data_IF_315700775399
#
_entry.id   IF_315700775399
#
_cell.length_a   1.000
_cell.length_b   1.000
_cell.length_c   1.000
_cell.angle_alpha   90.00
_cell.angle_beta   90.00
_cell.angle_gamma   90.00
#
_symmetry.space_group_name_H-M   'P 1'
#
loop_
_entity.id
_entity.type
_entity.pdbx_description
1 polymer ?
#
# COMPACT_ATOMS: atom_id res chain seq x y z
N UNK A 1 -1.10 44.15 -10.76
CA UNK A 1 -0.35 43.75 -9.34
C UNK A 1 0.15 42.32 -9.22
N UNK A 2 1.69 42.35 -9.13
CA UNK A 2 1.66 40.56 -9.23
C UNK A 2 1.70 40.04 -7.70
N UNK A 3 1.53 38.59 -8.00
CA UNK A 3 1.02 37.95 -7.03
C UNK A 3 2.35 37.94 -5.97
N UNK A 4 3.94 38.46 -6.40
CA UNK A 4 4.56 38.47 -5.43
C UNK A 4 4.31 40.15 -4.39
N UNK A 5 4.03 40.78 -5.33
CA UNK A 5 3.36 42.37 -4.19
C UNK A 5 2.18 41.92 -3.86
N UNK A 6 1.59 41.28 -4.14
CA UNK A 6 0.26 40.57 -2.81
C UNK A 6 1.27 39.85 -1.55
N UNK A 7 1.75 39.13 -1.67
CA UNK A 7 2.99 38.04 -0.73
C UNK A 7 3.02 39.06 0.14
N UNK A 8 4.05 39.74 -0.98
CA UNK A 8 4.78 41.03 0.21
C UNK A 8 4.00 41.90 1.23
N UNK A 9 2.70 42.45 0.60
CA UNK A 9 2.17 43.37 1.42
C UNK A 9 1.45 42.51 2.64
N UNK A 10 1.10 41.11 2.29
CA UNK A 10 0.36 40.29 3.65
C UNK A 10 1.29 40.04 4.62
N UNK A 11 2.44 39.67 4.17
CA UNK A 11 3.33 39.65 5.39
C UNK A 11 4.25 40.66 6.24
N UNK A 12 3.37 41.91 6.09
CA UNK A 12 4.09 43.64 6.26
C UNK A 12 2.65 43.90 6.90
N UNK A 13 1.45 42.88 7.17
CA UNK A 13 0.44 43.70 8.28
C UNK A 13 0.83 43.37 9.82
N UNK A 14 1.03 44.42 10.32
CA UNK A 14 1.38 43.73 11.67
C UNK A 14 0.02 43.40 12.30
N UNK A 15 -1.43 43.57 11.78
CA UNK A 15 -2.89 42.96 12.24
C UNK A 15 -3.06 41.39 12.08
N UNK A 16 -2.58 41.34 11.43
CA UNK A 16 -2.58 39.71 10.46
C UNK A 16 -1.22 38.75 10.43
N UNK A 17 -0.31 39.27 10.22
CA UNK A 17 1.00 38.58 9.56
C UNK A 17 1.48 37.49 10.31
N UNK A 18 2.31 36.77 10.01
CA UNK A 18 2.82 35.69 10.89
C UNK A 18 4.38 36.69 11.59
N UNK A 19 4.67 35.43 12.58
CA UNK A 19 5.69 36.12 13.60
C UNK A 19 6.87 36.53 12.66
N UNK A 20 7.28 37.49 13.18
CA UNK A 20 8.80 38.22 12.64
C UNK A 20 9.94 37.82 12.15
N UNK A 21 10.05 36.60 12.97
CA UNK A 21 11.16 35.88 12.17
C UNK A 21 10.99 35.07 11.00
N UNK A 22 9.61 34.51 10.79
CA UNK A 22 9.14 34.08 9.90
C UNK A 22 8.92 34.39 8.94
N UNK A 23 8.32 35.70 9.25
CA UNK A 23 8.38 36.67 7.87
C UNK A 23 9.57 36.98 6.98
N UNK A 24 10.72 37.18 7.97
CA UNK A 24 12.30 37.39 7.51
C UNK A 24 12.54 36.67 7.17
N UNK A 25 12.07 35.14 7.60
CA UNK A 25 12.70 33.46 6.44
C UNK A 25 12.21 34.24 5.07
N UNK A 26 10.95 34.31 4.69
CA UNK A 26 9.97 34.30 3.72
C UNK A 26 10.48 35.43 2.73
N UNK A 27 11.09 36.45 3.30
CA UNK A 27 11.41 37.14 2.56
C UNK A 27 12.76 37.36 2.07
N UNK A 28 13.39 36.50 3.06
CA UNK A 28 14.94 36.52 2.37
C UNK A 28 15.23 34.98 1.45
N UNK A 29 14.08 34.12 1.04
CA UNK A 29 14.10 33.57 0.64
C UNK A 29 13.53 34.02 -1.02
N UNK A 30 13.05 34.70 -1.20
CA UNK A 30 12.70 35.81 -2.78
C UNK A 30 13.49 35.66 -2.82
N UNK A 31 13.98 35.32 -4.65
CA UNK A 31 14.86 35.53 -5.44
C UNK A 31 15.07 37.74 -5.55
N UNK A 32 16.34 37.70 -5.40
CA UNK A 32 16.28 39.16 -5.13
C UNK A 32 16.48 39.80 -6.83
N UNK A 33 15.83 40.62 -7.12
CA UNK A 33 15.19 40.95 -8.95
C UNK A 33 16.73 42.06 -8.71
N UNK A 34 17.77 41.68 -9.31
CA UNK A 34 18.51 42.51 -9.59
C UNK A 34 18.02 43.35 -11.05
N UNK A 35 17.07 44.32 -11.32
CA UNK A 35 16.81 45.15 -12.54
C UNK A 35 18.17 45.13 -13.16
N UNK A 36 18.29 44.20 -14.04
CA UNK A 36 19.09 44.64 -15.52
C UNK A 36 18.81 45.47 -16.42
N UNK A 37 18.92 46.94 -16.34
CA UNK A 37 18.77 47.93 -17.52
C UNK A 37 18.59 47.31 -18.68
N UNK A 38 18.77 45.87 -19.30
CA UNK A 38 19.13 46.27 -21.22
C UNK A 38 18.54 45.32 -21.37
N UNK A 39 17.32 45.46 -21.98
CA UNK A 39 16.69 44.62 -23.75
C UNK A 39 15.26 46.12 -23.93
N UNK A 40 15.76 46.53 -25.16
CA UNK A 40 14.89 45.40 -26.37
C UNK A 40 15.92 45.24 -27.60
N UNK A 41 15.34 43.94 -27.75
CA UNK A 41 15.40 43.89 -29.30
C UNK A 41 16.39 42.34 -29.25
N UNK A 42 15.81 41.40 -30.19
CA UNK A 42 15.77 41.00 -31.45
C UNK A 42 14.69 39.84 -31.12
N UNK A 43 14.27 39.78 -32.48
CA UNK A 43 12.92 38.75 -33.14
C UNK A 43 13.78 37.79 -33.89
N UNK A 44 13.59 36.64 -34.03
CA UNK A 44 14.14 35.74 -35.39
C UNK A 44 15.55 35.59 -35.36
N UNK A 45 15.38 34.14 -35.50
CA UNK A 45 15.80 33.17 -36.39
C UNK A 45 16.48 31.14 -36.04
N UNK A 46 15.49 30.73 -36.41
CA UNK A 46 15.60 29.36 -36.76
C UNK A 46 16.92 29.38 -38.05
N UNK A 47 17.69 28.36 -38.27
CA UNK A 47 17.37 27.43 -37.23
C UNK A 47 18.89 25.96 -37.83
N UNK A 48 19.03 24.96 -37.95
CA UNK A 48 19.41 23.85 -38.48
C UNK A 48 20.68 22.77 -37.56
N UNK A 49 20.95 21.74 -36.91
CA UNK A 49 22.07 21.06 -37.16
C UNK A 49 22.18 20.70 -35.49
N UNK A 50 22.52 19.21 -34.85
CA UNK A 50 22.47 18.18 -36.11
C UNK A 50 22.48 17.28 -35.14
N UNK A 51 22.07 15.85 -35.75
CA UNK A 51 22.09 14.55 -34.82
C UNK A 51 23.30 13.92 -34.71
N UNK A 52 23.57 13.32 -33.97
CA UNK A 52 24.33 12.37 -33.70
C UNK A 52 23.63 11.25 -32.63
N UNK A 53 23.58 10.10 -33.41
CA UNK A 53 23.10 8.77 -33.04
C UNK A 53 24.15 7.95 -32.27
N UNK A 54 24.32 7.67 -31.37
CA UNK A 54 25.47 6.78 -30.74
C UNK A 54 24.57 5.22 -29.95
N UNK A 55 24.20 4.77 -30.95
CA UNK A 55 23.56 3.21 -30.51
C UNK A 55 25.27 2.19 -30.12
N UNK A 56 24.91 1.87 -28.93
CA UNK A 56 25.79 0.44 -28.33
C UNK A 56 24.92 -0.26 -27.78
N UNK A 57 24.84 -1.54 -28.82
CA UNK A 57 24.45 -2.93 -28.81
C UNK A 57 24.77 -3.98 -29.26
N UNK A 58 24.58 -5.28 -27.90
CA UNK A 58 24.62 -6.50 -28.36
C UNK A 58 26.12 -6.61 -27.73
N UNK A 59 25.88 -7.48 -26.70
CA UNK A 59 26.61 -8.94 -26.59
C UNK A 59 25.52 -9.96 -25.51
N UNK A 60 24.87 -10.89 -25.91
CA UNK A 60 23.92 -11.53 -25.51
C UNK A 60 24.67 -13.45 -25.24
N UNK A 61 25.10 -13.32 -24.04
CA UNK A 61 25.48 -14.46 -23.88
C UNK A 61 24.37 -15.81 -23.47
N UNK A 62 24.25 -16.57 -24.91
CA UNK A 62 23.73 -17.86 -24.87
C UNK A 62 24.18 -19.07 -23.64
N UNK A 63 22.88 -19.04 -22.94
CA UNK A 63 23.03 -20.34 -21.89
C UNK A 63 21.71 -21.48 -22.26
N UNK A 64 22.24 -22.46 -22.76
CA UNK A 64 21.25 -23.73 -23.49
C UNK A 64 20.58 -24.69 -22.51
N UNK A 65 19.80 -25.16 -22.46
CA UNK A 65 18.42 -25.56 -21.67
C UNK A 65 19.38 -27.53 -21.30
N UNK A 66 19.99 -27.98 -20.17
CA UNK A 66 20.16 -29.23 -20.08
C UNK A 66 18.96 -30.13 -19.71
N UNK A 67 19.19 -30.94 -20.58
CA UNK A 67 17.69 -32.22 -20.40
C UNK A 67 18.26 -33.14 -19.20
N UNK A 68 16.71 -33.32 -18.37
CA UNK A 68 17.26 -34.01 -16.92
C UNK A 68 15.96 -35.00 -16.58
N UNK A 69 15.82 -36.12 -16.70
CA UNK A 69 14.69 -36.94 -16.73
C UNK A 69 13.72 -37.43 -16.17
N UNK A 70 12.43 -37.84 -16.25
CA UNK A 70 11.29 -37.80 -15.61
C UNK A 70 11.67 -38.95 -14.63
N UNK A 71 10.97 -38.38 -13.35
CA UNK A 71 11.00 -39.69 -12.10
C UNK A 71 9.24 -39.63 -12.01
N UNK A 72 8.78 -40.76 -12.22
CA UNK A 72 7.45 -41.41 -12.22
C UNK A 72 6.95 -41.70 -10.77
N UNK A 73 5.90 -41.00 -10.18
CA UNK A 73 5.49 -41.62 -8.84
C UNK A 73 4.39 -41.80 -8.65
N UNK A 74 3.98 -43.04 -8.48
CA UNK A 74 2.83 -43.65 -7.88
C UNK A 74 1.81 -42.63 -7.11
N UNK A 75 0.72 -42.65 -6.99
CA UNK A 75 -0.24 -42.06 -6.36
C UNK A 75 -0.15 -43.47 -5.57
N UNK A 76 -0.04 -43.30 -3.81
CA UNK A 76 -0.63 -43.64 -2.81
C UNK A 76 -2.11 -43.36 -2.21
N UNK A 77 -2.70 -44.64 -1.84
CA UNK A 77 -4.10 -43.72 -1.15
C UNK A 77 -4.13 -44.05 -0.06
N UNK A 78 -5.00 -42.93 0.06
CA UNK A 78 -5.88 -42.39 1.77
C UNK A 78 -4.75 -41.70 2.52
N UNK A 79 -5.81 -40.36 2.47
CA UNK A 79 -5.46 -39.44 4.00
C UNK A 79 -6.56 -39.16 3.80
N UNK A 80 -7.52 -38.55 5.02
CA UNK A 80 -8.32 -37.42 4.87
C UNK A 80 -8.29 -36.25 4.59
N UNK A 81 -8.16 -35.73 3.79
CA UNK A 81 -8.25 -33.71 3.78
C UNK A 81 -9.22 -33.14 5.07
N UNK A 82 -8.53 -32.48 5.37
CA UNK A 82 -9.65 -31.75 6.89
C UNK A 82 -10.40 -30.87 5.43
N UNK A 83 -11.92 -31.18 5.89
CA UNK A 83 -12.79 -30.49 4.76
C UNK A 83 -13.00 -29.06 5.30
N UNK A 84 -12.64 -28.30 4.41
CA UNK A 84 -12.51 -26.35 4.44
C UNK A 84 -14.12 -26.03 5.00
N UNK A 85 -14.55 -25.91 6.03
CA UNK A 85 -15.53 -25.87 6.52
C UNK A 85 -16.17 -24.25 6.21
N UNK A 86 -16.66 -24.02 5.17
CA UNK A 86 -17.33 -23.15 4.03
C UNK A 86 -18.07 -22.16 5.47
N UNK A 87 -17.50 -20.74 5.66
CA UNK A 87 -18.16 -20.18 7.19
C UNK A 87 -19.41 -19.33 6.13
N UNK A 88 -20.21 -19.62 6.59
CA UNK A 88 -21.85 -18.59 6.11
C UNK A 88 -21.56 -17.32 6.27
N UNK A 89 -21.90 -16.79 4.82
CA UNK A 89 -22.05 -15.35 4.67
C UNK A 89 -22.67 -14.54 5.97
N UNK A 90 -22.93 -14.52 6.65
CA UNK A 90 -23.75 -13.82 7.55
C UNK A 90 -23.43 -14.00 8.93
N UNK A 91 -21.69 -14.54 9.28
CA UNK A 91 -20.99 -14.59 10.49
C UNK A 91 -19.32 -13.78 10.03
N UNK A 92 -19.78 -12.94 9.06
CA UNK A 92 -18.85 -12.23 8.89
C UNK A 92 -18.70 -10.95 9.22
N UNK A 93 -18.05 -9.78 9.78
CA UNK A 93 -17.41 -8.60 9.22
C UNK A 93 -17.98 -7.85 8.75
N UNK A 94 -18.54 -6.43 8.13
CA UNK A 94 -18.92 -5.69 7.38
C UNK A 94 -17.49 -5.60 6.17
N UNK A 95 -16.31 -5.86 6.80
CA UNK A 95 -14.98 -6.06 6.15
C UNK A 95 -14.83 -7.36 5.51
N UNK A 96 -15.55 -8.36 5.61
CA UNK A 96 -14.89 -9.76 5.46
C UNK A 96 -14.57 -10.70 6.65
N UNK A 97 -14.01 -10.08 7.21
CA UNK A 97 -13.23 -11.02 8.69
C UNK A 97 -14.47 -11.89 9.50
N UNK A 98 -14.58 -12.92 9.55
CA UNK A 98 -15.05 -13.73 10.54
C UNK A 98 -15.24 -13.31 11.92
N UNK A 99 -16.57 -13.26 12.46
CA UNK A 99 -16.81 -12.85 13.67
C UNK A 99 -16.55 -14.33 14.98
N UNK A 100 -16.50 -15.64 14.20
CA UNK A 100 -16.24 -16.47 14.64
C UNK A 100 -15.82 -18.01 13.53
N UNK A 101 -15.19 -18.60 14.32
CA UNK A 101 -14.61 -19.68 13.36
C UNK A 101 -14.39 -20.94 13.90
N UNK A 102 -15.83 -21.98 13.69
CA UNK A 102 -15.90 -23.34 14.22
C UNK A 102 -16.65 -23.26 15.68
N UNK A 103 -17.27 -21.94 15.57
CA UNK A 103 -17.98 -21.76 17.35
C UNK A 103 -17.34 -20.82 18.06
N UNK A 104 -15.74 -20.35 17.73
CA UNK A 104 -14.98 -20.06 18.74
C UNK A 104 -14.58 -18.34 17.97
N UNK A 105 -14.99 -17.48 19.35
CA UNK A 105 -15.62 -16.20 18.73
C UNK A 105 -13.52 -15.32 18.15
N UNK A 106 -14.03 -14.60 17.39
CA UNK A 106 -12.83 -13.66 16.92
C UNK A 106 -12.76 -12.19 17.78
N UNK A 107 -11.53 -11.98 18.24
CA UNK A 107 -11.41 -10.83 19.19
C UNK A 107 -10.74 -9.83 17.88
N UNK A 108 -11.20 -8.34 18.33
CA UNK A 108 -10.70 -7.05 17.56
C UNK A 108 -10.42 -6.07 18.29
N UNK A 109 -9.61 -5.76 17.79
CA UNK A 109 -9.41 -4.03 18.22
C UNK A 109 -9.18 -3.77 20.13
N UNK A 110 -9.81 -3.16 20.52
CA UNK A 110 -9.27 -3.05 21.91
C UNK A 110 -10.13 -4.64 22.68
N UNK A 111 -10.79 -5.47 22.33
CA UNK A 111 -11.19 -6.91 22.68
C UNK A 111 -9.71 -7.47 23.34
N UNK A 112 -9.08 -7.63 22.14
CA UNK A 112 -7.83 -8.15 22.24
C UNK A 112 -7.00 -7.99 23.70
N UNK A 113 -6.91 -6.65 23.74
CA UNK A 113 -6.20 -5.93 24.65
C UNK A 113 -6.92 -6.71 26.19
N UNK A 114 -8.16 -6.46 25.90
CA UNK A 114 -9.16 -7.14 27.24
C UNK A 114 -8.84 -8.36 27.47
N UNK A 115 -8.75 -8.54 26.82
CA UNK A 115 -8.80 -10.70 27.10
C UNK A 115 -7.32 -10.80 27.59
N UNK A 116 -6.57 -10.03 27.00
CA UNK A 116 -5.01 -10.34 27.33
C UNK A 116 -4.69 -9.94 28.85
N UNK A 117 -4.97 -9.05 29.21
CA UNK A 117 -5.25 -8.66 30.24
C UNK A 117 -5.84 -9.54 31.60
N UNK A 118 -6.55 -9.97 31.14
CA UNK A 118 -7.48 -10.83 31.97
C UNK A 118 -7.19 -12.32 31.72
N UNK A 119 -6.12 -12.71 30.76
CA UNK A 119 -5.60 -14.17 30.73
C UNK A 119 -4.71 -14.31 31.70
N UNK A 120 -5.03 -15.74 32.34
CA UNK A 120 -3.81 -16.55 33.48
C UNK A 120 -3.27 -17.30 32.69
N UNK A 121 -3.38 -17.85 31.51
CA UNK A 121 -3.11 -19.63 31.00
C UNK A 121 -2.87 -18.87 29.39
N UNK A 122 -1.75 -19.87 29.32
CA UNK A 122 -1.46 -20.30 27.52
C UNK A 122 -2.84 -20.82 26.78
N UNK A 123 -3.70 -20.52 27.21
CA UNK A 123 -5.06 -20.72 26.35
C UNK A 123 -5.10 -19.78 25.29
N UNK A 124 -4.49 -20.98 23.63
CA UNK A 124 -4.89 -20.30 22.37
C UNK A 124 -6.24 -20.01 22.15
N UNK A 125 -6.40 -18.22 21.51
CA UNK A 125 -7.65 -17.82 21.53
C UNK A 125 -7.47 -17.29 20.11
N UNK A 126 -8.81 -16.74 18.97
CA UNK A 126 -8.78 -16.12 17.45
C UNK A 126 -8.48 -14.78 17.59
N UNK A 127 -8.22 -13.78 17.41
CA UNK A 127 -7.97 -13.04 16.95
C UNK A 127 -8.10 -12.07 15.31
N UNK A 128 -8.43 -11.23 14.90
CA UNK A 128 -9.18 -10.63 14.00
C UNK A 128 -8.84 -9.52 13.72
N UNK A 129 -7.96 -9.01 12.27
CA UNK A 129 -7.89 -7.93 11.80
C UNK A 129 -6.96 -7.64 10.78
N UNK A 130 -5.95 -6.68 10.16
CA UNK A 130 -5.02 -6.40 9.25
C UNK A 130 -3.35 -6.41 9.61
N UNK A 131 -2.66 -7.22 8.88
CA UNK A 131 -1.17 -7.25 9.58
C UNK A 131 -0.56 -6.14 9.16
N UNK A 132 0.24 -5.61 9.92
CA UNK A 132 1.13 -4.21 9.11
C UNK A 132 2.35 -4.61 9.72
N UNK A 133 3.51 -4.19 9.40
CA UNK A 133 4.86 -4.08 9.17
C UNK A 133 4.91 -2.75 9.90
N UNK A 134 5.30 -2.55 11.11
CA UNK A 134 6.10 -1.37 12.04
C UNK A 134 7.37 -1.17 11.74
N UNK A 135 7.95 -0.13 11.15
CA UNK A 135 9.83 -0.23 11.46
C UNK A 135 9.68 1.46 12.19
N UNK A 136 10.29 1.06 13.31
CA UNK A 136 10.86 2.55 14.05
C UNK A 136 11.97 2.78 13.49
N UNK A 137 11.94 3.56 13.29
CA UNK A 137 13.52 4.53 12.98
C UNK A 137 13.77 4.65 14.84
N UNK A 138 14.65 4.25 15.07
CA UNK A 138 15.47 3.96 16.29
C UNK A 138 16.65 3.86 16.43
N UNK A 139 17.58 5.06 17.25
CA UNK A 139 19.05 4.95 16.97
C UNK A 139 19.25 4.18 18.26
N UNK A 140 19.24 2.36 18.22
CA UNK A 140 19.29 1.60 18.99
C UNK A 140 21.08 1.50 19.23
N UNK A 141 21.57 1.94 20.24
CA UNK A 141 23.32 1.82 20.81
C UNK A 141 22.80 0.03 21.11
N UNK A 142 23.93 -0.68 20.28
CA UNK A 142 24.35 -1.95 20.34
C UNK A 142 24.23 -2.84 22.17
N UNK A 143 23.24 -2.94 22.49
CA UNK A 143 23.32 -3.39 23.73
C UNK A 143 21.94 -3.65 24.18
N UNK A 144 20.95 -3.65 23.70
CA UNK A 144 19.65 -4.13 24.15
C UNK A 144 19.49 -5.77 24.30
N UNK A 145 19.32 -6.28 25.56
CA UNK A 145 19.39 -7.36 25.90
C UNK A 145 18.41 -8.38 24.99
N UNK A 146 18.64 -8.80 23.81
CA UNK A 146 18.03 -9.92 23.81
C UNK A 146 17.02 -10.67 24.07
N UNK A 147 15.85 -10.35 23.61
CA UNK A 147 14.39 -10.96 24.29
C UNK A 147 14.34 -12.25 22.97
N UNK A 148 13.40 -13.62 23.27
CA UNK A 148 13.23 -14.66 22.28
C UNK A 148 11.73 -14.01 21.57
N UNK A 149 10.95 -12.95 22.70
CA UNK A 149 9.70 -12.75 22.08
C UNK A 149 9.59 -10.84 21.89
N UNK A 150 10.29 -9.94 22.18
CA UNK A 150 10.03 -8.65 21.73
C UNK A 150 11.56 -8.06 21.16
N UNK A 151 11.13 -7.94 20.02
CA UNK A 151 11.93 -6.84 19.11
C UNK A 151 12.59 -5.54 19.52
N UNK A 152 13.76 -5.18 19.19
CA UNK A 152 13.94 -3.60 19.63
C UNK A 152 12.62 -2.89 19.13
N UNK A 153 12.62 -1.59 20.13
CA UNK A 153 11.92 -0.39 19.30
C UNK A 153 10.46 -0.56 19.50
N UNK A 154 9.63 -1.47 19.67
CA UNK A 154 8.21 -1.99 19.24
C UNK A 154 8.28 -2.39 17.54
N UNK A 155 9.63 -2.54 17.05
CA UNK A 155 9.65 -2.94 15.47
C UNK A 155 8.86 -4.19 15.44
N UNK A 156 8.34 -4.93 14.65
CA UNK A 156 7.82 -5.72 13.63
C UNK A 156 6.41 -5.85 13.21
N UNK A 157 5.57 -6.62 13.51
CA UNK A 157 4.10 -6.99 13.13
C UNK A 157 2.85 -6.27 13.91
N UNK A 158 2.00 -5.84 13.79
CA UNK A 158 0.75 -5.37 14.82
C UNK A 158 -0.40 -5.93 13.71
N UNK A 159 -1.20 -5.81 14.68
CA UNK A 159 -2.83 -6.41 13.90
C UNK A 159 -3.62 -4.78 14.17
N UNK A 160 -3.95 -4.29 13.23
CA UNK A 160 -4.86 -3.43 13.01
C UNK A 160 -6.59 -3.83 13.15
N UNK A 161 -7.43 -3.11 13.72
CA UNK A 161 -8.66 -3.39 13.76
C UNK A 161 -9.44 -2.73 12.76
N UNK A 162 -8.59 -1.82 12.05
CA UNK A 162 -8.74 -0.84 10.55
C UNK A 162 -7.86 -1.29 9.24
N UNK A 163 -8.55 -0.84 8.40
CA UNK A 163 -7.74 -0.83 7.07
C UNK A 163 -6.57 -0.18 7.03
N UNK A 164 -5.61 -0.64 6.04
CA UNK A 164 -4.32 0.08 6.45
C UNK A 164 -5.16 2.11 5.68
N UNK A 165 -4.29 2.72 7.00
CA UNK A 165 -5.16 4.16 6.32
C UNK A 165 -5.80 5.01 7.17
N UNK A 166 -6.57 4.16 8.33
CA UNK A 166 -8.02 4.58 9.30
C UNK A 166 -6.99 4.86 10.55
N UNK A 167 -7.84 5.70 11.63
CA UNK A 167 -6.94 6.45 12.31
C UNK A 167 -7.09 5.29 13.74
N UNK A 168 -7.42 4.28 13.36
CA UNK A 168 -6.72 3.20 14.34
C UNK A 168 -5.61 2.96 14.59
N UNK A 169 -5.02 3.63 15.60
CA UNK A 169 -3.76 3.51 16.42
C UNK A 169 -2.79 1.98 16.18
N UNK A 170 -1.64 1.79 16.54
CA UNK A 170 -1.03 0.52 15.89
C UNK A 170 -2.05 -0.20 17.19
N UNK A 171 -2.36 -1.56 16.49
CA UNK A 171 -3.13 -2.44 16.89
C UNK A 171 -1.92 -3.12 18.04
N UNK A 172 -2.36 -4.25 19.19
CA UNK A 172 -1.31 -5.14 19.68
C UNK A 172 -0.41 -5.69 18.40
N UNK A 173 0.86 -5.76 19.19
CA UNK A 173 2.03 -5.89 18.29
C UNK A 173 1.90 -7.65 18.77
N UNK A 174 2.10 -8.38 17.17
CA UNK A 174 2.69 -9.96 17.25
C UNK A 174 4.34 -10.42 17.30
N UNK A 175 4.10 -11.02 18.45
CA UNK A 175 5.02 -12.23 17.93
C UNK A 175 4.90 -13.00 16.94
N UNK A 176 5.58 -12.89 16.06
CA UNK A 176 5.87 -13.93 14.68
C UNK A 176 6.63 -14.55 14.89
N UNK A 177 6.80 -15.89 15.19
CA UNK A 177 8.04 -17.07 14.99
C UNK A 177 8.75 -17.18 13.15
N UNK A 178 8.98 -18.17 12.82
CA UNK A 178 9.09 -18.49 11.59
C UNK A 178 8.16 -18.53 10.95
N UNK A 179 6.89 -17.82 10.98
CA UNK A 179 5.64 -18.00 10.58
C UNK A 179 5.40 -16.81 9.88
N UNK A 180 6.13 -16.16 9.51
CA UNK A 180 6.27 -14.52 8.79
C UNK A 180 5.90 -15.14 7.35
N UNK A 181 6.13 -16.25 6.93
CA UNK A 181 5.68 -17.09 5.31
C UNK A 181 4.05 -17.40 5.65
N UNK A 182 3.52 -17.18 6.51
CA UNK A 182 2.01 -17.59 6.52
C UNK A 182 1.12 -16.33 6.27
N UNK A 183 1.58 -14.78 6.84
CA UNK A 183 1.02 -13.53 7.11
C UNK A 183 1.17 -13.23 5.59
N UNK A 184 -0.78 -12.68 4.87
CA UNK A 184 -1.02 -12.52 3.80
C UNK A 184 -0.18 -11.31 3.54
N UNK A 185 -0.02 -10.67 2.93
CA UNK A 185 0.25 -9.30 3.03
C UNK A 185 0.22 -7.94 3.15
N UNK A 186 0.70 -7.34 3.93
CA UNK A 186 0.44 -6.05 4.18
C UNK A 186 -1.38 -5.48 3.57
N UNK A 187 -1.76 -4.85 4.78
CA UNK A 187 -3.32 -4.62 4.86
C UNK A 187 -4.37 -5.48 3.79
N UNK A 188 -3.96 -6.98 4.44
CA UNK A 188 -4.86 -8.52 4.39
C UNK A 188 -5.74 -8.37 5.31
N UNK A 189 -7.07 -8.55 5.62
CA UNK A 189 -7.51 -9.42 6.55
C UNK A 189 -7.31 -10.80 7.20
N UNK A 190 -6.61 -11.03 8.46
CA UNK A 190 -6.50 -12.74 8.76
C UNK A 190 -7.08 -12.88 10.10
N UNK A 191 -7.25 -14.06 10.25
CA UNK A 191 -7.52 -14.48 11.58
C UNK A 191 -6.28 -15.37 12.21
N UNK A 192 -5.69 -15.31 13.17
CA UNK A 192 -4.91 -15.72 14.01
C UNK A 192 -5.12 -16.45 15.49
N UNK A 193 -4.75 -17.62 15.25
CA UNK A 193 -3.97 -18.28 16.22
C UNK A 193 -3.54 -17.94 17.07
N UNK A 194 -3.80 -16.98 18.25
CA UNK A 194 -3.02 -16.63 19.00
C UNK A 194 -3.17 -17.51 20.77
N UNK A 195 -1.80 -17.18 21.59
CA UNK A 195 -1.31 -17.41 22.85
C UNK A 195 -0.76 -15.79 23.40
N UNK A 196 -0.89 -16.07 24.94
CA UNK A 196 -0.54 -15.02 25.67
C UNK A 196 0.30 -15.66 26.86
N UNK A 197 1.41 -15.47 27.94
CA UNK A 197 1.88 -16.42 28.61
C UNK A 197 2.81 -17.42 27.71
N UNK A 198 3.50 -17.33 27.27
CA UNK A 198 4.46 -18.25 26.40
C UNK A 198 5.56 -18.47 27.10
N UNK A 199 5.57 -19.82 27.37
CA UNK A 199 7.14 -20.39 28.29
C UNK A 199 8.44 -19.50 27.60
N UNK A 200 8.67 -18.94 26.72
CA UNK A 200 9.84 -18.46 26.30
C UNK A 200 9.72 -17.19 27.08
N UNK A 201 8.98 -16.66 27.72
CA UNK A 201 9.10 -15.66 28.76
C UNK A 201 10.28 -15.86 29.74
N UNK A 202 10.00 -17.10 30.18
CA UNK A 202 11.31 -17.26 31.17
C UNK A 202 12.35 -16.86 31.14
N UNK A 203 12.93 -16.72 29.64
CA UNK A 203 13.96 -16.37 29.28
C UNK A 203 14.81 -14.99 29.31
N UNK A 204 13.32 -14.30 29.22
CA UNK A 204 13.54 -12.85 29.52
C UNK A 204 14.19 -12.33 30.54
N UNK A 205 15.22 -11.15 30.49
CA UNK A 205 15.71 -10.63 31.86
C UNK A 205 14.71 -9.71 32.58
N UNK A 206 14.73 -9.49 33.80
CA UNK A 206 13.53 -9.33 34.72
C UNK A 206 13.11 -8.02 34.45
N UNK A 207 13.58 -7.21 34.17
CA UNK A 207 13.39 -5.62 33.65
C UNK A 207 12.22 -5.64 32.32
N UNK A 208 12.38 -6.47 31.60
CA UNK A 208 11.52 -6.79 30.41
C UNK A 208 9.79 -8.14 30.91
N UNK A 209 10.15 -8.59 31.82
CA UNK A 209 9.75 -9.83 31.72
C UNK A 209 8.40 -9.92 32.07
N UNK A 210 7.26 -8.71 32.33
CA UNK A 210 6.14 -8.38 32.14
C UNK A 210 5.57 -8.70 31.15
N UNK A 211 6.48 -7.99 30.24
CA UNK A 211 6.25 -7.59 28.57
C UNK A 211 6.30 -8.61 27.76
N UNK A 212 7.37 -9.94 28.22
CA UNK A 212 7.23 -10.48 27.72
C UNK A 212 6.27 -11.53 27.81
N UNK A 213 5.50 -11.99 29.04
CA UNK A 213 4.38 -12.98 29.26
C UNK A 213 3.34 -12.09 28.82
N UNK A 214 3.32 -10.51 28.44
CA UNK A 214 2.04 -9.77 27.56
C UNK A 214 2.07 -10.32 26.51
N UNK A 215 2.97 -10.63 25.88
CA UNK A 215 3.46 -10.94 24.43
C UNK A 215 2.53 -11.75 23.49
N UNK A 216 1.55 -11.75 22.72
CA UNK A 216 0.68 -12.36 21.99
C UNK A 216 1.48 -12.91 21.15
N UNK A 217 1.41 -13.84 20.76
CA UNK A 217 2.58 -15.10 19.82
C UNK A 217 1.49 -15.75 19.04
N UNK A 218 1.73 -15.49 17.72
CA UNK A 218 1.05 -16.51 16.76
C UNK A 218 1.75 -17.85 16.74
N UNK A 219 0.27 -18.76 16.49
CA UNK A 219 0.32 -19.81 16.34
C UNK A 219 0.75 -20.06 14.50
N UNK A 220 -0.91 -19.73 14.46
CA UNK A 220 -1.43 -20.15 12.97
C UNK A 220 -1.71 -19.37 12.55
N UNK A 221 -2.33 -19.45 11.10
CA UNK A 221 -2.90 -18.62 10.16
C UNK A 221 -4.49 -19.74 9.97
N UNK A 222 -5.58 -19.24 10.96
CA UNK A 222 -6.68 -19.82 10.77
C UNK A 222 -7.59 -20.13 9.79
N UNK A 223 -7.57 -18.43 8.95
CA UNK A 223 -7.97 -17.79 7.88
C UNK A 223 -7.44 -16.68 7.52
N UNK A 224 -7.15 -17.21 6.43
CA UNK A 224 -6.17 -15.92 5.47
C UNK A 224 -7.78 -15.18 4.74
N UNK A 225 -7.79 -13.74 4.59
CA UNK A 225 -8.95 -13.22 3.68
C UNK A 225 -8.65 -14.29 2.43
N UNK A 226 -9.73 -14.68 1.37
CA UNK A 226 -9.25 -14.95 0.03
C UNK A 226 -8.79 -14.10 -0.76
N UNK A 227 -7.79 -15.00 -1.30
CA UNK A 227 -7.19 -13.91 -2.23
C UNK A 227 -8.35 -13.15 -2.93
N UNK A 228 -8.19 -12.02 -2.87
CA UNK A 228 -9.07 -10.92 -3.26
C UNK A 228 -9.23 -10.76 -4.70
N UNK A 229 -10.75 -11.12 -5.78
CA UNK A 229 -10.58 -10.93 -7.18
C UNK A 229 -9.83 -9.65 -7.51
N UNK A 230 -9.35 -9.44 -8.83
CA UNK A 230 -8.65 -8.32 -8.85
C UNK A 230 -9.80 -7.16 -8.84
N UNK A 231 -9.55 -6.12 -8.63
CA UNK A 231 -10.76 -5.35 -8.60
C UNK A 231 -11.49 -5.01 -9.35
N UNK A 232 -12.45 -5.19 -9.83
CA UNK A 232 -13.26 -4.44 -11.05
C UNK A 232 -14.54 -3.42 -10.57
N UNK A 233 -14.73 -2.02 -11.33
CA UNK A 233 -15.46 -1.10 -11.00
C UNK A 233 -16.86 -1.67 -11.22
N UNK A 234 -17.61 -1.19 -10.50
CA UNK A 234 -19.52 -1.97 -10.69
C UNK A 234 -20.20 -1.98 -12.08
N UNK A 235 -19.85 -1.80 -12.45
CA UNK A 235 -20.26 -1.96 -14.05
C UNK A 235 -19.54 -2.73 -14.87
N UNK A 236 -18.42 -3.63 -14.36
CA UNK A 236 -17.62 -4.61 -15.35
C UNK A 236 -18.44 -5.81 -15.42
N UNK A 237 -18.38 -6.14 -16.43
CA UNK A 237 -19.55 -7.19 -17.04
C UNK A 237 -18.22 -8.52 -18.04
N UNK A 238 -19.26 -9.15 -18.88
CA UNK A 238 -19.03 -10.07 -19.75
C UNK A 238 -17.87 -9.77 -20.69
N UNK A 239 -17.99 -8.63 -21.29
CA UNK A 239 -17.39 -7.35 -22.11
C UNK A 239 -15.44 -6.63 -21.59
N UNK A 240 -15.16 -6.86 -20.11
CA UNK A 240 -14.36 -6.70 -19.47
C UNK A 240 -13.31 -7.67 -19.99
N UNK A 241 -12.12 -7.00 -20.48
CA UNK A 241 -10.82 -7.81 -21.30
C UNK A 241 -10.27 -9.14 -20.34
N UNK A 242 -10.47 -9.77 -20.74
CA UNK A 242 -9.44 -11.42 -20.40
C UNK A 242 -7.99 -10.77 -19.24
N UNK A 243 -7.41 -9.95 -19.85
CA UNK A 243 -6.23 -9.35 -19.69
C UNK A 243 -6.40 -8.29 -18.26
N UNK A 244 -7.75 -7.96 -18.26
CA UNK A 244 -8.02 -7.03 -17.07
C UNK A 244 -8.99 -8.09 -15.83
N UNK A 245 -9.40 -9.24 -16.27
CA UNK A 245 -9.82 -10.01 -15.25
C UNK A 245 -9.04 -10.86 -14.81
N UNK A 246 -8.11 -11.60 -15.58
CA UNK A 246 -7.16 -12.52 -15.42
C UNK A 246 -5.79 -12.05 -14.98
N UNK A 247 -5.64 -10.46 -14.67
CA UNK A 247 -4.29 -10.01 -13.92
C UNK A 247 -4.27 -10.27 -13.03
N UNK A 248 -2.75 -10.51 -12.67
CA UNK A 248 -2.15 -11.03 -11.16
C UNK A 248 -2.47 -10.25 -10.25
N UNK A 249 -3.34 -10.52 -9.05
CA UNK A 249 -3.50 -9.97 -8.09
C UNK A 249 -2.54 -8.82 -7.09
N UNK A 250 -2.69 -7.63 -6.92
CA UNK A 250 -1.71 -7.44 -5.97
C UNK A 250 -2.75 -6.56 -4.66
N UNK A 251 -1.36 -6.27 -3.49
CA UNK A 251 -2.40 -5.76 -2.47
C UNK A 251 -2.89 -4.40 -3.03
N UNK A 252 -4.43 -4.99 -2.62
CA UNK A 252 -5.46 -3.41 -3.10
C UNK A 252 -5.90 -2.76 -1.94
N UNK A 253 -5.48 -0.85 -1.83
CA UNK A 253 -4.83 0.07 -1.17
C UNK A 253 -6.65 0.87 -0.98
N UNK A 254 -7.36 0.51 -1.77
CA UNK A 254 -8.96 0.71 -1.87
C UNK A 254 -9.31 1.36 -3.12
N UNK A 255 -10.64 2.21 -3.24
CA UNK A 255 -10.92 2.95 -4.09
C UNK A 255 -11.39 3.90 -3.77
N UNK A 256 -10.63 5.35 -4.32
CA UNK A 256 -11.38 6.57 -4.38
C UNK A 256 -12.06 6.80 -5.07
N UNK A 257 -13.04 7.68 -4.72
CA UNK A 257 -14.43 8.34 -5.35
C UNK A 257 -14.21 9.91 -5.59
N UNK A 258 -14.08 10.06 -6.39
CA UNK A 258 -13.76 11.71 -6.94
C UNK A 258 -14.24 12.57 -8.12
N UNK A 259 -15.22 12.51 -8.53
CA UNK A 259 -16.00 12.87 -9.89
C UNK A 259 -14.88 14.17 -9.67
N UNK A 260 -15.01 14.89 -11.08
CA UNK A 260 -14.17 15.86 -11.61
C UNK A 260 -14.14 16.88 -10.38
N UNK A 261 -14.06 17.28 -9.62
CA UNK A 261 -13.54 17.72 -8.21
C UNK A 261 -13.11 17.15 -7.26
N UNK A 262 -13.46 16.33 -7.33
CA UNK A 262 -13.18 14.90 -5.70
C UNK A 262 -11.97 15.34 -5.53
N UNK A 263 -11.41 15.62 -4.14
CA UNK A 263 -10.25 15.62 -3.37
C UNK A 263 -9.53 14.07 -3.48
N UNK A 264 -8.54 13.98 -3.55
CA UNK A 264 -7.96 11.93 -3.71
C UNK A 264 -8.49 12.18 -2.25
N UNK A 265 -8.74 10.59 -2.14
CA UNK A 265 -8.75 10.04 -0.85
C UNK A 265 -7.71 10.15 -0.15
N UNK A 266 -7.60 10.23 0.91
CA UNK A 266 -5.98 10.93 1.55
C UNK A 266 -5.50 9.32 1.92
N UNK A 267 -6.40 8.33 2.50
CA UNK A 267 -5.95 6.79 3.03
C UNK A 267 -5.54 6.50 1.94
N UNK A 268 -6.51 5.97 0.74
CA UNK A 268 -6.07 4.93 -0.66
C UNK A 268 -4.62 5.23 -0.87
N UNK A 269 -4.51 6.89 -1.29
CA UNK A 269 -2.82 6.80 -1.48
C UNK A 269 -2.17 7.02 -0.61
N UNK A 270 -2.72 6.97 0.59
CA UNK A 270 -0.73 7.14 1.60
C UNK A 270 -0.45 5.40 1.46
N UNK A 271 -1.62 4.62 1.75
CA UNK A 271 -1.24 3.40 1.20
C UNK A 271 -0.39 2.86 0.11
N UNK A 272 -0.53 3.27 -0.96
CA UNK A 272 -0.41 3.30 -2.33
C UNK A 272 1.42 3.75 -2.42
N UNK A 273 1.02 5.06 -1.68
CA UNK A 273 2.42 5.83 -1.96
C UNK A 273 4.00 5.00 -0.69
N UNK A 274 3.43 4.34 -0.04
CA UNK A 274 3.85 3.74 1.24
C UNK A 274 4.41 2.47 0.36
N UNK A 275 3.98 1.57 -0.15
CA UNK A 275 3.96 0.24 -0.74
C UNK A 275 5.00 0.46 -2.05
N UNK A 276 4.74 1.82 -2.58
CA UNK A 276 5.59 2.11 -3.54
C UNK A 276 6.99 2.93 -3.08
N UNK A 277 7.35 3.55 -1.70
CA UNK A 277 8.28 4.14 -1.41
C UNK A 277 9.21 2.61 -0.56
N UNK A 278 8.28 1.63 -0.60
CA UNK A 278 9.12 0.56 0.36
C UNK A 278 9.57 -1.03 -0.85
N UNK A 279 9.07 -0.06 -1.97
CA UNK A 279 9.50 -0.94 -3.44
C UNK A 279 8.45 -2.19 -3.20
N UNK A 280 7.44 -1.94 -2.78
CA UNK A 280 6.21 -3.33 -2.83
C UNK A 280 5.59 -3.24 -3.73
N UNK A 281 4.74 -4.11 -3.96
CA UNK A 281 3.60 -4.19 -5.07
C UNK A 281 2.36 -4.22 -4.76
N UNK A 282 1.67 -3.01 -4.92
CA UNK A 282 0.26 -2.70 -4.94
C UNK A 282 -0.37 -2.27 -5.75
N UNK A 283 -2.16 -2.55 -5.89
CA UNK A 283 -2.79 -1.38 -6.83
C UNK A 283 -3.59 -0.98 -6.09
N UNK A 284 -4.31 0.52 -6.67
CA UNK A 284 -5.85 1.13 -6.04
C UNK A 284 -6.20 1.24 -7.30
N UNK A 285 -7.38 1.81 -7.05
CA UNK A 285 -8.64 1.88 -7.98
C UNK A 285 -9.28 3.55 -7.65
N UNK A 286 -9.20 4.53 -8.77
CA UNK A 286 -9.71 5.71 -8.82
C UNK A 286 -11.24 5.45 -9.79
N UNK A 287 -12.07 5.90 -9.43
CA UNK A 287 -13.21 6.35 -10.11
C UNK A 287 -13.90 7.68 -10.33
N UNK A 288 -13.44 8.62 -11.68
CA UNK A 288 -13.89 9.95 -11.78
C UNK A 288 -15.10 10.04 -12.74
N UNK A 289 -15.75 11.17 -13.22
CA UNK A 289 -16.53 11.57 -13.90
C UNK A 289 -16.17 12.60 -15.05
N UNK A 290 -16.61 12.32 -15.98
CA UNK A 290 -16.23 13.34 -17.26
C UNK A 290 -16.91 14.51 -16.90
N UNK A 291 -16.97 15.44 -17.84
CA UNK A 291 -17.60 16.82 -17.47
C UNK A 291 -19.13 16.58 -17.59
N UNK A 292 -19.40 15.60 -18.50
CA UNK A 292 -20.67 15.11 -18.91
C UNK A 292 -20.94 14.11 -17.68
N UNK A 293 -20.83 13.38 -16.40
CA UNK A 293 -21.25 12.99 -15.36
C UNK A 293 -20.70 11.50 -15.59
N UNK A 294 -20.24 11.37 -17.01
CA UNK A 294 -19.84 9.37 -17.27
C UNK A 294 -18.90 9.24 -16.78
N UNK A 295 -19.08 7.59 -15.50
CA UNK A 295 -17.70 7.53 -14.78
C UNK A 295 -16.77 6.86 -15.72
N UNK A 296 -15.77 7.01 -15.04
CA UNK A 296 -14.30 6.51 -16.07
C UNK A 296 -13.50 5.67 -14.59
N UNK A 297 -13.23 4.00 -14.78
CA UNK A 297 -12.37 3.92 -13.47
C UNK A 297 -10.83 3.90 -13.97
N UNK A 298 -10.29 4.08 -13.19
CA UNK A 298 -8.76 3.75 -13.06
C UNK A 298 -8.34 2.63 -12.27
N UNK A 299 -7.40 2.06 -12.97
CA UNK A 299 -6.55 1.05 -11.73
C UNK A 299 -5.22 1.22 -11.76
N UNK A 300 -4.68 1.47 -11.14
CA UNK A 300 -2.86 2.30 -10.87
C UNK A 300 -2.39 1.33 -10.30
N UNK A 301 -1.28 0.27 -10.77
CA UNK A 301 -0.65 -0.92 -10.43
C UNK A 301 0.60 -0.78 -10.21
N UNK A 302 1.28 -0.81 -9.04
CA UNK A 302 3.14 -1.13 -8.98
C UNK A 302 3.28 -2.31 -8.99
N UNK A 303 4.01 -2.74 -10.33
CA UNK A 303 4.50 -3.71 -10.71
C UNK A 303 5.60 -4.54 -9.79
N UNK A 304 5.39 -6.41 -10.01
CA UNK A 304 6.79 -6.61 -9.16
C UNK A 304 7.84 -6.57 -10.07
N UNK A 305 9.19 -6.08 -9.47
CA UNK A 305 10.03 -5.64 -10.78
C UNK A 305 9.85 -3.85 -10.81
N UNK A 306 9.40 -3.47 -10.50
CA UNK A 306 8.77 -1.97 -10.44
C UNK A 306 8.51 -1.46 -12.05
N UNK A 307 8.41 0.18 -11.92
CA UNK A 307 7.38 0.52 -12.40
C UNK A 307 5.64 0.23 -12.49
N UNK A 308 5.05 1.34 -13.20
CA UNK A 308 3.49 1.60 -13.36
C UNK A 308 2.53 0.84 -14.37
N UNK A 309 1.69 0.42 -14.08
CA UNK A 309 0.86 0.16 -15.17
C UNK A 309 -0.42 0.75 -14.69
N UNK A 310 -1.55 1.27 -15.44
CA UNK A 310 -2.39 2.04 -15.40
C UNK A 310 -3.60 1.04 -16.62
N UNK A 311 -4.36 1.05 -15.46
CA UNK A 311 -5.85 -0.10 -16.84
C UNK A 311 -6.51 0.94 -16.47
N UNK A 312 -7.18 1.82 -17.80
CA UNK A 312 -8.66 2.79 -17.73
C UNK A 312 -9.34 2.22 -18.60
N UNK A 313 -11.15 2.06 -17.43
CA UNK A 313 -12.34 2.18 -18.37
C UNK A 313 -12.98 2.60 -18.67
N UNK A 314 -13.55 3.53 -19.94
CA UNK A 314 -13.94 4.74 -20.27
C UNK A 314 -15.05 3.78 -20.90
N UNK A 315 -15.25 2.88 -20.85
CA UNK A 315 -16.83 2.23 -21.13
C UNK A 315 -18.31 2.19 -21.04
N UNK A 316 -18.05 2.96 -19.78
CA UNK A 316 -19.40 4.19 -19.68
C UNK A 316 -19.36 5.52 -20.24
N UNK A 317 -18.31 5.68 -20.83
CA UNK A 317 -18.12 7.79 -21.26
C UNK A 317 -18.95 7.16 -22.57
N UNK A 318 -20.11 8.82 -22.84
CA UNK A 318 -20.94 8.31 -23.72
C UNK A 318 -20.15 9.04 -24.71
N UNK A 319 -19.50 10.01 -24.45
CA UNK A 319 -19.26 11.12 -25.49
C UNK A 319 -17.35 10.44 -25.97
N UNK A 320 -16.91 9.53 -24.95
CA UNK A 320 -15.31 9.28 -25.58
C UNK A 320 -15.46 7.82 -26.20
N UNK A 321 -14.45 7.29 -26.47
CA UNK A 321 -14.23 5.72 -26.17
C UNK A 321 -14.69 4.83 -25.52
N UNK A 322 -15.52 4.28 -25.91
CA UNK A 322 -15.87 3.04 -24.55
C UNK A 322 -15.03 1.88 -24.72
N UNK A 323 -13.52 1.98 -24.51
CA UNK A 323 -13.03 0.58 -24.75
C UNK A 323 -12.14 0.85 -23.15
N UNK A 324 -11.30 -0.44 -23.15
CA UNK A 324 -10.12 -0.53 -22.24
C UNK A 324 -9.31 -0.17 -22.88
N UNK A 325 -8.46 0.40 -21.71
CA UNK A 325 -7.15 0.78 -22.22
C UNK A 325 -5.81 0.29 -21.10
N UNK A 326 -4.57 0.32 -21.53
CA UNK A 326 -3.35 -0.30 -20.96
C UNK A 326 -2.67 0.71 -21.45
N UNK A 327 -2.09 1.36 -20.25
CA UNK A 327 -0.48 2.04 -20.04
C UNK A 327 0.32 1.82 -19.25
N UNK A 328 1.68 1.60 -19.14
CA UNK A 328 2.81 1.38 -18.76
C UNK A 328 4.05 2.73 -18.65
N UNK A 329 4.15 3.08 -16.97
CA UNK A 329 4.92 3.97 -16.52
C UNK A 329 5.97 3.58 -16.23
N UNK A 330 7.12 4.58 -16.47
CA UNK A 330 8.43 4.25 -15.76
C UNK A 330 8.28 4.88 -14.07
N UNK A 331 7.39 5.27 -13.47
CA UNK A 331 7.30 5.62 -12.26
C UNK A 331 6.11 6.80 -11.59
N UNK A 332 6.89 7.28 -11.07
CA UNK A 332 5.99 8.35 -10.65
C UNK A 332 7.04 9.69 -10.11
N UNK A 333 5.99 10.78 -10.25
CA UNK A 333 6.77 12.32 -10.11
C UNK A 333 5.91 12.80 -8.70
N UNK A 334 6.53 13.35 -7.44
CA UNK A 334 5.67 14.37 -6.69
C UNK A 334 5.32 15.51 -7.36
N UNK A 335 4.35 15.74 -7.28
CA UNK A 335 3.58 16.94 -7.80
C UNK A 335 2.98 17.94 -6.89
N UNK A 336 3.17 19.45 -6.49
CA UNK A 336 2.67 20.12 -5.44
C UNK A 336 1.55 20.14 -5.59
N UNK A 337 0.83 20.40 -6.90
CA UNK A 337 -0.62 20.44 -6.68
C UNK A 337 -1.47 19.24 -7.14
N UNK A 338 -1.40 18.06 -7.93
CA UNK A 338 -1.70 16.68 -8.24
C UNK A 338 -1.22 15.68 -7.14
N UNK A 339 -0.51 15.48 -6.39
CA UNK A 339 -0.22 14.39 -5.58
C UNK A 339 0.82 13.90 -6.48
N UNK A 340 0.67 12.48 -6.84
CA UNK A 340 0.95 11.44 -7.22
C UNK A 340 1.11 11.23 -8.81
N UNK A 341 1.65 11.92 -9.99
CA UNK A 341 1.27 12.28 -10.93
C UNK A 341 2.21 10.63 -11.64
N UNK A 342 2.33 9.81 -12.67
CA UNK A 342 2.97 9.13 -13.68
C UNK A 342 3.31 9.63 -14.17
N UNK A 343 4.68 9.22 -14.31
CA UNK A 343 6.03 9.60 -15.42
C UNK A 343 6.30 8.64 -16.50
N UNK A 344 6.82 9.00 -17.21
CA UNK A 344 7.18 8.13 -18.75
C UNK A 344 6.73 7.18 -19.19
N UNK A 345 4.90 7.69 -19.11
CA UNK A 345 3.95 6.89 -19.84
C UNK A 345 4.60 6.25 -21.20
N UNK A 346 4.33 5.08 -21.74
CA UNK A 346 4.41 4.77 -22.95
C UNK A 346 2.69 5.52 -23.69
N UNK A 347 2.56 5.21 -24.88
CA UNK A 347 1.41 5.71 -25.73
C UNK A 347 0.29 4.23 -25.25
N UNK A 348 -0.96 4.87 -24.76
CA UNK A 348 -1.91 3.91 -24.19
C UNK A 348 -2.45 3.26 -25.40
N UNK A 349 -2.27 1.60 -25.45
CA UNK A 349 -3.10 0.61 -26.21
C UNK A 349 -4.41 0.04 -25.58
N UNK A 350 -5.24 0.24 -26.67
CA UNK A 350 -6.62 -0.11 -26.48
C UNK A 350 -6.61 -2.26 -25.60
N UNK A 351 -7.05 -2.58 -25.50
CA UNK A 351 -7.41 -4.02 -25.36
C UNK A 351 -8.48 -4.41 -25.21
N UNK A 352 -8.77 -5.73 -25.50
CA UNK A 352 -9.61 -6.09 -25.61
C UNK A 352 -10.27 -7.74 -25.10
#
# INVERSE_FOLDING_TARGET
>A
MDLEDRIRRALQDPARGPSPDFAARVLAALPAHRRSPWWPLFRLAAPLGATALAAVVLAVGVIGPAVGPSSTMAPLSGSPEPSATVVATGDSSPDGIPRQIGGQPVLRGAAILTHVAESEDDTAFLVGGYVFAFYADCDVEPAAPGSPLLAPCDDGFHLADATPGGSGGPGPRLVIGGAIQLLPGSGRGVVLRVHVHDPRATDCAPEIRQRCDEAIVVESVVWPAPEQDAWLPPWAGVTTPAEVVNRSVLPFCGVEEGGFSGFPDAEVRACFVAALRAGAHAEFASIHSTIEGDPIARITRVLPGGGLEILVDSTQDAFGAPVWTRMTCRGFVEDPQFGFVPDGCAEAVVIR
#
